data_IF_694581051000
#
_entry.id   IF_694581051000
#
_cell.length_a   1.000
_cell.length_b   1.000
_cell.length_c   1.000
_cell.angle_alpha   90.00
_cell.angle_beta   90.00
_cell.angle_gamma   90.00
#
_symmetry.space_group_name_H-M   'P 1'
#
loop_
_entity.id
_entity.type
_entity.pdbx_description
1 polymer ?
#
# COMPACT_ATOMS: atom_id res chain seq x y z
N UNK A 1 9.02 3.33 10.15
CA UNK A 1 8.45 4.38 10.61
C UNK A 1 7.46 5.11 9.58
N UNK A 2 5.95 5.30 9.95
CA UNK A 2 5.29 5.84 8.58
C UNK A 2 4.42 6.80 9.12
N UNK A 3 3.66 7.72 8.18
CA UNK A 3 2.89 8.56 8.89
C UNK A 3 1.83 8.45 7.62
N UNK A 4 0.22 8.57 8.06
CA UNK A 4 -0.95 8.51 7.02
C UNK A 4 -1.74 10.21 7.17
N UNK A 5 -1.66 10.72 5.98
CA UNK A 5 -3.05 11.49 6.33
C UNK A 5 -3.79 11.18 5.14
N UNK A 6 -5.12 11.53 5.20
CA UNK A 6 -6.49 11.40 4.07
C UNK A 6 -6.46 12.96 3.82
N UNK A 7 -6.29 12.61 1.71
CA UNK A 7 -6.30 14.32 1.49
C UNK A 7 -7.68 14.23 0.75
N UNK A 8 -8.73 15.13 1.66
CA UNK A 8 -9.71 15.25 1.29
C UNK A 8 -10.09 16.12 0.40
N UNK A 9 -9.46 16.58 -0.96
CA UNK A 9 -9.44 17.13 -1.95
C UNK A 9 -9.67 16.32 -2.99
N UNK A 10 -8.85 14.77 -2.84
CA UNK A 10 -9.15 13.85 -4.10
C UNK A 10 -9.38 12.55 -3.03
N UNK A 11 -9.25 12.24 -1.96
CA UNK A 11 -10.09 11.16 -1.43
C UNK A 11 -8.90 10.51 -1.26
N UNK A 12 -7.88 10.58 -1.38
CA UNK A 12 -6.50 9.47 -1.66
C UNK A 12 -6.13 9.85 -0.02
N UNK A 13 -5.87 8.06 0.54
CA UNK A 13 -5.13 7.83 1.75
C UNK A 13 -3.42 8.20 1.41
N UNK A 14 -2.96 9.00 1.77
CA UNK A 14 -1.36 9.31 1.70
C UNK A 14 -0.54 8.78 2.55
N UNK A 15 0.32 7.58 2.25
CA UNK A 15 0.98 7.15 3.89
C UNK A 15 2.79 7.64 2.77
N UNK A 16 3.38 7.97 4.16
CA UNK A 16 5.03 8.10 4.01
C UNK A 16 6.11 7.64 4.63
N UNK A 17 6.12 6.37 3.98
CA UNK A 17 6.84 5.82 5.01
C UNK A 17 8.68 5.64 4.97
N UNK A 18 9.54 6.00 5.42
CA UNK A 18 11.27 6.17 5.64
C UNK A 18 11.63 5.18 7.10
N UNK A 19 13.19 4.85 6.25
CA UNK A 19 14.11 4.56 7.07
C UNK A 19 13.57 2.86 7.30
N UNK A 20 13.70 1.99 8.00
CA UNK A 20 13.98 0.55 8.12
C UNK A 20 12.28 0.21 8.74
N UNK A 21 11.85 -0.68 7.42
CA UNK A 21 10.59 -1.36 7.73
C UNK A 21 10.22 -2.17 8.05
N UNK A 22 9.39 -2.63 8.88
CA UNK A 22 9.67 -3.87 9.41
C UNK A 22 8.24 -4.78 8.97
N UNK A 23 7.92 -6.09 8.92
CA UNK A 23 6.45 -6.43 9.22
C UNK A 23 5.65 -5.79 9.91
N UNK A 24 5.92 -5.83 10.86
CA UNK A 24 5.40 -5.25 11.79
C UNK A 24 5.00 -3.66 12.18
N UNK A 25 5.44 -3.29 10.82
CA UNK A 25 4.77 -1.58 10.39
C UNK A 25 4.04 -1.90 9.25
N UNK A 26 4.13 -3.02 8.55
CA UNK A 26 3.31 -2.84 7.75
C UNK A 26 1.69 -3.84 7.91
N UNK A 27 1.82 -4.42 8.78
CA UNK A 27 1.07 -4.94 9.51
C UNK A 27 -0.32 -3.83 10.18
N UNK A 28 0.72 -3.25 11.13
CA UNK A 28 0.25 -2.03 12.10
C UNK A 28 -0.50 -0.76 10.73
N UNK A 29 0.07 -0.87 9.46
CA UNK A 29 -0.79 -0.15 8.75
C UNK A 29 -2.16 -0.65 8.31
N UNK A 30 -2.05 -2.17 8.25
CA UNK A 30 -3.04 -2.91 7.61
C UNK A 30 -3.97 -2.98 8.60
N UNK A 31 -4.20 -3.14 10.24
CA UNK A 31 -4.57 -3.21 11.17
C UNK A 31 -5.35 -1.61 11.35
N UNK A 32 -4.69 -0.36 10.67
CA UNK A 32 -5.53 0.80 10.77
C UNK A 32 -6.18 0.95 9.88
N UNK A 33 -6.38 0.25 8.77
CA UNK A 33 -7.24 0.23 7.91
C UNK A 33 -8.40 -0.43 8.27
N UNK A 34 -8.35 -1.18 8.94
CA UNK A 34 -9.29 -1.90 9.39
C UNK A 34 -10.06 -1.57 10.49
N UNK A 35 -9.73 -0.57 11.27
CA UNK A 35 -10.08 -0.01 12.36
C UNK A 35 -10.85 1.23 12.57
N UNK A 36 -10.11 2.11 11.19
CA UNK A 36 -10.86 3.36 10.65
C UNK A 36 -12.29 3.22 9.96
N UNK A 37 -13.18 3.33 10.64
CA UNK A 37 -14.72 3.37 10.32
C UNK A 37 -14.81 4.39 9.44
N UNK A 38 -14.39 5.48 9.30
CA UNK A 38 -14.63 6.78 8.27
C UNK A 38 -13.64 7.03 7.07
N UNK A 39 -13.10 5.82 6.28
CA UNK A 39 -12.37 5.22 5.45
C UNK A 39 -13.72 5.02 4.13
N UNK A 40 -13.26 5.68 2.70
CA UNK A 40 -14.43 5.87 1.61
C UNK A 40 -14.55 3.61 1.80
N UNK A 41 -15.73 3.49 0.88
CA UNK A 41 -15.93 1.99 0.59
C UNK A 41 -14.78 1.21 -0.47
N UNK A 42 -14.57 2.61 -1.66
CA UNK A 42 -13.75 2.56 -2.71
C UNK A 42 -12.54 3.51 -2.20
N UNK A 43 -11.37 2.70 -1.87
CA UNK A 43 -10.37 3.54 -0.90
C UNK A 43 -8.97 3.77 -2.17
N UNK A 44 -8.78 4.81 -2.31
CA UNK A 44 -7.39 5.25 -2.93
C UNK A 44 -6.23 5.19 -2.07
N UNK A 45 -5.08 4.57 -2.19
CA UNK A 45 -3.62 4.59 -1.43
C UNK A 45 -2.75 4.90 -1.95
N UNK A 46 -1.71 5.82 -1.28
CA UNK A 46 -0.65 5.89 -2.24
C UNK A 46 0.62 6.06 -0.99
N UNK A 47 1.51 4.99 -0.99
CA UNK A 47 2.07 4.78 -0.30
C UNK A 47 3.43 5.63 -1.22
N UNK A 48 4.49 6.23 0.12
CA UNK A 48 5.51 7.02 -0.70
C UNK A 48 6.51 6.30 -0.21
N UNK A 49 6.93 5.66 -0.63
CA UNK A 49 8.43 4.40 -0.34
C UNK A 49 9.75 4.93 -0.64
N UNK A 50 10.19 6.01 -0.89
CA UNK A 50 11.64 6.00 -1.68
C UNK A 50 12.44 6.22 -1.18
N UNK A 51 12.04 6.26 0.55
CA UNK A 51 13.81 6.17 1.56
C UNK A 51 13.71 5.16 2.54
N UNK A 52 13.03 3.75 1.81
CA UNK A 52 12.81 2.40 3.01
C UNK A 52 13.96 2.02 2.48
N UNK A 53 14.14 0.91 3.69
CA UNK A 53 15.21 -0.12 3.61
C UNK A 53 14.18 -1.54 4.44
N UNK A 54 13.78 -2.27 3.14
CA UNK A 54 12.50 -3.51 3.57
C UNK A 54 13.67 -4.72 5.28
N UNK A 55 13.31 -4.51 5.95
CA UNK A 55 13.31 -5.44 7.42
C UNK A 55 12.50 -6.01 7.43
N UNK A 56 12.40 -7.50 6.17
CA UNK A 56 11.46 -8.10 6.22
C UNK A 56 11.97 -9.04 5.33
N UNK A 57 11.47 -10.52 5.10
CA UNK A 57 11.60 -11.25 3.70
C UNK A 57 10.45 -11.75 3.16
N UNK A 58 10.70 -12.23 2.06
CA UNK A 58 9.59 -12.73 1.15
C UNK A 58 8.34 -13.44 1.86
N UNK A 59 9.01 -14.36 2.32
CA UNK A 59 7.64 -15.00 3.32
C UNK A 59 6.67 -14.00 4.02
N UNK A 60 7.27 -12.61 4.91
CA UNK A 60 6.70 -11.89 5.47
C UNK A 60 5.73 -11.51 4.16
N UNK A 61 5.78 -11.06 3.11
CA UNK A 61 5.01 -11.01 2.31
C UNK A 61 4.04 -11.42 1.99
N UNK A 62 4.20 -12.70 1.77
CA UNK A 62 3.27 -13.50 2.08
C UNK A 62 1.80 -13.75 2.73
N UNK A 63 2.64 -13.77 4.18
CA UNK A 63 2.01 -13.22 5.63
C UNK A 63 0.77 -11.99 5.14
N UNK A 64 1.44 -10.67 4.32
CA UNK A 64 0.70 -9.14 4.53
C UNK A 64 -0.41 -9.35 3.31
N UNK A 65 0.37 -10.24 1.77
CA UNK A 65 -0.71 -10.71 1.22
C UNK A 65 -1.83 -11.20 1.99
N UNK A 66 -1.92 -12.41 2.83
CA UNK A 66 -3.09 -12.98 3.43
C UNK A 66 -4.18 -12.04 3.99
N UNK A 67 -3.32 -11.28 4.96
CA UNK A 67 -3.67 -10.01 5.88
C UNK A 67 -4.91 -9.14 4.97
N UNK A 68 -3.84 -8.94 4.07
CA UNK A 68 -4.80 -7.90 3.17
C UNK A 68 -6.33 -8.58 2.72
N UNK A 69 -6.49 -9.67 2.32
CA UNK A 69 -7.73 -10.20 2.44
C UNK A 69 -8.57 -9.68 3.31
N UNK A 70 -8.24 -10.06 4.13
CA UNK A 70 -9.17 -9.81 5.70
C UNK A 70 -9.52 -7.77 5.67
N UNK A 71 -8.60 -7.24 4.92
CA UNK A 71 -9.19 -6.14 5.01
C UNK A 71 -9.72 -5.81 3.50
N UNK A 72 -9.53 -6.20 2.92
CA UNK A 72 -10.55 -6.20 1.50
C UNK A 72 -11.88 -6.26 1.79
N UNK A 73 -12.06 -7.40 3.11
CA UNK A 73 -14.08 -8.07 3.08
C UNK A 73 -14.31 -6.35 3.57
N UNK A 74 -13.45 -5.42 4.01
CA UNK A 74 -14.04 -3.93 4.82
C UNK A 74 -14.77 -3.48 3.72
N UNK A 75 -13.56 -3.55 2.37
CA UNK A 75 -13.86 -2.28 1.46
C UNK A 75 -14.65 -2.55 0.18
N UNK A 76 -15.59 -2.12 -1.01
CA UNK A 76 -15.73 -2.73 -1.76
C UNK A 76 -14.18 -2.60 -3.00
N UNK A 77 -13.69 -1.47 -3.18
CA UNK A 77 -12.59 -1.55 -3.52
C UNK A 77 -11.28 -0.83 -2.87
N UNK A 78 -10.02 -1.61 -2.92
CA UNK A 78 -9.05 -0.66 -2.86
C UNK A 78 -7.55 -0.54 -4.17
N UNK A 79 -7.70 0.75 -4.25
CA UNK A 79 -6.34 0.76 -5.57
C UNK A 79 -5.28 1.61 -4.60
N UNK A 80 -4.05 0.94 -4.70
CA UNK A 80 -2.86 1.29 -3.90
C UNK A 80 -1.69 1.54 -4.84
N UNK A 81 -1.38 2.37 -4.92
CA UNK A 81 -0.11 3.08 -5.70
C UNK A 81 1.34 3.33 -5.15
N UNK A 82 2.44 2.27 -5.16
CA UNK A 82 3.64 2.54 -4.26
C UNK A 82 4.23 3.36 -5.26
N UNK A 83 4.91 4.30 -4.44
CA UNK A 83 5.63 5.26 -5.49
C UNK A 83 7.53 4.77 -4.23
N UNK A 84 8.42 4.02 -5.26
CA UNK A 84 9.65 3.36 -5.10
C UNK A 84 10.18 3.58 -6.13
N UNK A 85 11.92 4.00 -6.26
CA UNK A 85 12.95 3.73 -6.72
C UNK A 85 13.89 3.36 -6.55
N UNK A 86 13.74 2.77 -5.61
CA UNK A 86 15.44 1.60 -4.98
C UNK A 86 15.10 0.10 -5.40
N UNK A 87 16.35 -0.42 -6.26
CA UNK A 87 16.02 -1.96 -6.79
C UNK A 87 15.21 -2.48 -5.77
N UNK A 88 15.68 -2.80 -4.33
CA UNK A 88 14.74 -4.36 -3.36
C UNK A 88 13.68 -3.71 -3.32
N UNK A 89 13.09 -2.47 -2.90
CA UNK A 89 12.09 -2.14 -2.70
C UNK A 89 11.03 -2.09 -4.03
N UNK A 90 11.56 -1.83 -5.11
CA UNK A 90 10.87 -1.99 -6.29
C UNK A 90 10.71 -3.46 -6.68
N UNK A 91 11.63 -4.44 -6.30
CA UNK A 91 11.37 -5.96 -6.16
C UNK A 91 9.97 -6.60 -5.27
N UNK A 92 10.39 -6.23 -4.09
CA UNK A 92 9.21 -6.44 -3.39
C UNK A 92 7.75 -6.21 -3.95
N UNK A 93 7.68 -4.81 -4.42
CA UNK A 93 6.97 -4.22 -4.74
C UNK A 93 5.77 -5.13 -5.77
N UNK A 94 6.66 -5.33 -6.82
CA UNK A 94 6.26 -6.72 -8.12
C UNK A 94 5.89 -7.22 -7.48
N UNK A 95 6.59 -8.11 -6.84
CA UNK A 95 6.28 -9.85 -5.93
C UNK A 95 4.92 -9.46 -5.39
N UNK A 96 4.53 -8.13 -4.30
CA UNK A 96 3.64 -8.30 -3.47
C UNK A 96 2.41 -8.03 -4.99
N UNK A 97 2.64 -7.18 -5.97
CA UNK A 97 1.70 -7.24 -6.78
C UNK A 97 1.31 -8.70 -7.32
N UNK A 98 2.52 -9.20 -7.79
CA UNK A 98 2.13 -10.55 -8.27
C UNK A 98 1.11 -11.89 -7.26
N UNK A 99 1.41 -11.71 -5.86
CA UNK A 99 1.12 -12.66 -4.81
C UNK A 99 -0.67 -11.48 -4.53
N UNK A 100 -1.26 -10.34 -5.12
CA UNK A 100 -2.29 -10.22 -4.85
C UNK A 100 -3.35 -9.92 -6.37
N UNK A 101 -2.55 -10.28 -7.53
CA UNK A 101 -3.35 -10.04 -8.90
C UNK A 101 -4.77 -11.01 -8.75
N UNK A 102 -5.25 -12.06 -8.12
CA UNK A 102 -5.91 -12.63 -8.39
C UNK A 102 -7.46 -12.26 -7.13
N UNK A 103 -7.04 -10.92 -6.77
CA UNK A 103 -7.91 -10.39 -5.56
C UNK A 103 -8.84 -9.36 -6.16
N UNK A 104 -10.13 -9.96 -6.40
CA UNK A 104 -11.04 -9.20 -7.39
C UNK A 104 -11.65 -7.90 -7.31
N UNK A 105 -11.14 -7.21 -5.85
CA UNK A 105 -11.42 -6.05 -5.52
C UNK A 105 -10.14 -5.04 -5.20
N UNK A 106 -9.43 -5.90 -5.90
CA UNK A 106 -7.52 -4.93 -5.17
C UNK A 106 -6.61 -4.64 -6.55
N UNK A 107 -6.14 -3.60 -6.63
CA UNK A 107 -4.62 -3.33 -7.87
C UNK A 107 -4.23 -2.51 -7.00
N UNK A 108 -2.77 -3.11 -7.25
CA UNK A 108 -1.68 -2.55 -6.85
C UNK A 108 -0.77 -2.18 -8.13
N UNK A 109 -0.54 -0.87 -8.45
CA UNK A 109 0.91 -0.50 -8.93
C UNK A 109 1.73 0.11 -8.16
N UNK A 110 3.07 0.18 -9.11
CA UNK A 110 4.32 0.25 -9.19
C UNK A 110 4.71 1.80 -9.88
N UNK A 111 5.47 2.91 -9.02
CA UNK A 111 5.17 4.25 -9.90
C UNK A 111 6.82 4.43 -9.70
N UNK A 112 7.66 5.09 -10.47
CA UNK A 112 8.85 6.05 -9.95
C UNK A 112 8.87 7.62 -9.60
N UNK A 113 7.22 8.16 -9.78
CA UNK A 113 6.82 9.36 -9.70
C UNK A 113 6.04 9.66 -8.66
N UNK A 114 5.68 10.70 -7.59
CA UNK A 114 4.42 10.56 -7.42
C UNK A 114 3.11 11.33 -8.59
N UNK A 115 4.01 12.09 -9.49
CA UNK A 115 2.45 12.74 -10.31
C UNK A 115 2.02 11.38 -11.05
N UNK A 116 2.81 10.29 -11.34
CA UNK A 116 2.57 9.24 -12.09
C UNK A 116 1.63 8.15 -11.27
N UNK A 117 1.39 8.21 -9.97
CA UNK A 117 1.01 7.57 -8.71
C UNK A 117 -0.47 8.06 -8.95
N UNK A 118 -0.86 9.53 -8.97
CA UNK A 118 -1.71 10.26 -8.86
C UNK A 118 -2.51 10.41 -9.88
N UNK A 119 -1.96 10.62 -11.25
CA UNK A 119 -2.70 9.96 -12.07
C UNK A 119 -3.68 8.74 -12.57
N UNK A 120 -2.82 7.89 -11.91
CA UNK A 120 -3.42 6.33 -12.20
C UNK A 120 -4.36 6.47 -11.36
N UNK A 121 -4.36 6.96 -10.29
CA UNK A 121 -5.60 6.62 -8.92
C UNK A 121 -6.47 7.57 -9.62
N UNK A 122 -6.48 8.23 -10.06
CA UNK A 122 -7.54 9.44 -10.64
C UNK A 122 -8.28 8.84 -11.68
N UNK A 123 -7.87 7.74 -12.67
CA UNK A 123 -8.15 7.06 -13.76
C UNK A 123 -8.06 5.44 -13.74
#
# INVERSE_FOLDING_TARGET
>A
MYSSAFLSETDVLKSNWKGKITKEDIVGFLDFLMRHDELPQHLYTLEMMEDIVPEFEIQDLVDVASKMKEVLAKFKTIRSAVVTVKPIPVAYGMMYKAMTETYPNYKVEIFDAEHLAMHWLAH
#
